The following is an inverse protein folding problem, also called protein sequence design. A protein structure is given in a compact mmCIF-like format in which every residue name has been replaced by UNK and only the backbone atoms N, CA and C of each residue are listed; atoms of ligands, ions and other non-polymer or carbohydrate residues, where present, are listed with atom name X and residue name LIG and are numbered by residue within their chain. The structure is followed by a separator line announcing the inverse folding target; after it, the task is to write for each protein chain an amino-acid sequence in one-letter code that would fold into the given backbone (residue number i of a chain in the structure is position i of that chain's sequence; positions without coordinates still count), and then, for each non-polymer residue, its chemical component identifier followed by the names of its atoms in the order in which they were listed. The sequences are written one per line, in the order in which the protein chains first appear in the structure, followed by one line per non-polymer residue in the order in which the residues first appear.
data_IF_990596084549
#
_entry.id   IF_990596084549
#
_cell.length_a   1.000
_cell.length_b   1.000
_cell.length_c   1.000
_cell.angle_alpha   90.00
_cell.angle_beta   90.00
_cell.angle_gamma   90.00
#
_symmetry.space_group_name_H-M   'P 1'
#
loop_
_entity.id
_entity.type
_entity.pdbx_description
1 polymer ?
#
# COMPACT_ATOMS: atom_id res chain seq x y z
N UNK A 1 16.53 -0.62 -0.42
CA UNK A 1 16.75 -2.23 -0.50
C UNK A 1 16.36 -2.38 -2.20
N UNK A 2 16.43 -3.01 -2.86
CA UNK A 2 15.41 -3.59 -4.01
C UNK A 2 14.29 -3.57 -3.82
N UNK A 3 13.63 -2.86 -4.80
CA UNK A 3 12.43 -2.83 -4.97
C UNK A 3 11.72 -4.03 -4.96
N UNK A 4 10.67 -4.83 -4.30
CA UNK A 4 9.67 -5.75 -4.85
C UNK A 4 8.12 -5.77 -5.18
N UNK A 5 7.94 -6.52 -5.62
CA UNK A 5 6.04 -6.09 -6.31
C UNK A 5 5.42 -7.39 -6.26
N UNK A 6 4.51 -6.91 -5.96
CA UNK A 6 2.97 -8.14 -6.00
C UNK A 6 2.50 -7.67 -7.07
N UNK A 7 1.40 -8.89 -7.85
CA UNK A 7 0.62 -8.28 -9.06
C UNK A 7 -0.65 -9.05 -8.40
N UNK A 8 -1.98 -8.88 -8.67
CA UNK A 8 -2.68 -9.67 -8.57
C UNK A 8 -4.06 -8.98 -10.26
N UNK A 9 -4.65 -10.21 -10.27
CA UNK A 9 -5.70 -10.20 -11.48
C UNK A 9 -7.20 -10.29 -10.44
N UNK A 10 -8.28 -9.36 -10.82
CA UNK A 10 -9.08 -9.58 -10.05
C UNK A 10 -10.49 -9.18 -11.45
N UNK A 11 -11.74 -9.97 -11.17
CA UNK A 11 -12.83 -9.65 -11.92
C UNK A 11 -13.22 -8.34 -11.63
N UNK A 12 -12.60 -7.54 -10.42
CA UNK A 12 -13.14 -5.97 -9.81
C UNK A 12 -12.83 -4.86 -11.83
N UNK A 13 -13.84 -4.12 -12.11
CA UNK A 13 -12.99 -2.99 -12.70
C UNK A 13 -12.12 -2.07 -12.30
N UNK A 14 -11.69 -1.07 -12.88
CA UNK A 14 -10.15 -1.04 -12.86
C UNK A 14 -10.19 0.74 -11.39
N UNK A 15 -11.70 1.12 -11.74
CA UNK A 15 -12.03 2.05 -11.06
C UNK A 15 -12.40 1.26 -9.35
N UNK A 16 -13.31 0.63 -9.24
CA UNK A 16 -13.52 -0.50 -8.14
C UNK A 16 -12.03 -1.10 -7.12
N UNK A 17 -11.48 -1.45 -8.15
CA UNK A 17 -10.37 -2.00 -7.50
C UNK A 17 -9.15 -1.13 -7.20
N UNK A 18 -9.22 0.28 -7.61
CA UNK A 18 -8.71 1.64 -7.60
C UNK A 18 -9.11 2.18 -6.15
N UNK A 19 -10.36 2.12 -5.79
CA UNK A 19 -11.32 2.22 -4.97
C UNK A 19 -11.13 2.09 -3.54
N UNK A 20 -10.62 1.03 -3.88
CA UNK A 20 -10.40 -0.45 -2.69
C UNK A 20 -8.78 -0.34 -2.17
N UNK A 21 -8.00 -0.53 -3.52
CA UNK A 21 -6.46 0.38 -3.00
C UNK A 21 -6.34 1.27 -2.29
N UNK A 22 -7.30 2.51 -2.37
CA UNK A 22 -6.43 3.37 -1.78
C UNK A 22 -7.80 3.72 -0.52
N UNK A 23 -8.11 3.03 0.05
CA UNK A 23 -9.33 3.08 1.08
C UNK A 23 -8.23 2.69 2.08
N UNK A 24 -7.54 3.96 2.42
CA UNK A 24 -6.31 3.74 3.51
C UNK A 24 -7.05 3.33 5.04
N UNK A 25 -7.45 3.58 5.31
CA UNK A 25 -8.04 3.11 6.77
C UNK A 25 -8.30 1.23 6.34
N UNK A 26 -8.93 0.86 5.44
CA UNK A 26 -9.08 -0.16 5.15
C UNK A 26 -8.01 -1.22 5.43
N UNK A 27 -7.20 -0.72 5.22
CA UNK A 27 -5.87 -1.55 5.19
C UNK A 27 -5.76 -1.54 6.78
N UNK A 28 -6.39 -0.96 7.83
CA UNK A 28 -5.66 -1.75 9.37
C UNK A 28 -6.84 -3.28 9.75
N UNK A 29 -7.34 -3.32 8.86
CA UNK A 29 -8.33 -4.73 8.83
C UNK A 29 -7.24 -5.83 8.44
N UNK A 30 -6.47 -5.82 7.45
CA UNK A 30 -5.19 -6.44 6.60
C UNK A 30 -3.84 -6.62 7.24
N UNK A 31 -3.64 -5.64 7.48
CA UNK A 31 -2.29 -5.88 7.98
C UNK A 31 -1.45 -6.19 10.00
N UNK A 32 -1.96 -7.93 10.18
CA UNK A 32 -1.77 -7.79 11.63
C UNK A 32 -0.95 -6.87 12.41
N UNK A 33 -1.36 -6.34 13.43
CA UNK A 33 -1.26 -5.61 14.69
C UNK A 33 -0.85 -4.14 14.01
N UNK A 34 -1.12 -3.90 12.71
CA UNK A 34 -1.33 -2.37 12.27
C UNK A 34 -2.54 -1.80 12.04
N UNK A 35 -2.40 -0.36 12.98
CA UNK A 35 -3.55 0.35 12.79
C UNK A 35 -3.44 1.84 11.84
N UNK A 36 -4.12 2.26 10.63
CA UNK A 36 -3.76 3.40 9.70
C UNK A 36 -4.73 4.39 10.47
N UNK A 37 -3.99 5.53 10.85
CA UNK A 37 -4.79 6.70 10.80
C UNK A 37 -4.63 7.64 10.10
N UNK A 38 -5.79 8.27 9.05
CA UNK A 38 -5.34 9.35 7.79
C UNK A 38 -5.50 10.71 8.69
N UNK A 39 -4.75 11.32 8.82
CA UNK A 39 -4.36 12.97 9.10
C UNK A 39 -4.75 13.91 8.24
N UNK A 40 -4.76 13.65 7.12
CA UNK A 40 -5.23 14.99 5.78
C UNK A 40 -7.09 14.70 6.42
N UNK A 41 -7.65 15.82 6.30
CA UNK A 41 -9.19 15.93 6.01
C UNK A 41 -9.75 15.24 4.41
N UNK A 42 -10.68 13.97 4.37
CA UNK A 42 -11.01 14.13 2.58
C UNK A 42 -11.32 15.23 2.15
N UNK A 43 -11.76 15.41 0.78
CA UNK A 43 -11.17 13.53 -0.18
C UNK A 43 -9.42 13.85 -0.50
N UNK A 44 -8.90 12.42 -0.85
CA UNK A 44 -7.87 11.49 -0.47
C UNK A 44 -7.11 11.93 -1.96
N UNK A 45 -5.98 12.80 -1.83
CA UNK A 45 -5.04 13.20 -2.97
C UNK A 45 -3.91 13.64 -2.59
N UNK A 46 -3.11 14.43 -3.96
CA UNK A 46 -1.56 14.19 -3.71
C UNK A 46 -1.33 15.32 -2.35
N UNK A 47 -0.62 14.90 -0.96
CA UNK A 47 -0.26 15.52 -0.08
C UNK A 47 -1.48 14.98 0.95
N UNK A 48 -2.16 13.55 0.80
CA UNK A 48 -2.63 13.24 1.88
C UNK A 48 -1.91 12.32 2.74
N UNK A 49 -1.85 12.74 3.89
CA UNK A 49 -1.01 11.94 5.19
C UNK A 49 -1.76 11.27 5.59
N UNK A 50 -1.21 10.10 6.40
CA UNK A 50 -1.92 8.79 6.67
C UNK A 50 -0.59 8.00 7.62
N UNK A 51 -0.92 7.82 8.84
CA UNK A 51 0.37 6.75 10.01
C UNK A 51 -0.63 5.57 9.79
N UNK A 52 0.78 4.75 9.46
CA UNK A 52 0.33 3.12 9.89
C UNK A 52 1.14 2.68 10.98
N UNK A 53 0.31 2.63 12.07
CA UNK A 53 1.26 2.18 13.30
C UNK A 53 1.17 1.06 13.93
N UNK A 54 2.40 0.05 14.13
CA UNK A 54 2.41 -1.06 13.28
C UNK A 54 2.61 -1.54 15.56
N UNK A 55 2.19 -2.31 16.27
CA UNK A 55 3.14 -2.70 17.42
C UNK A 55 1.78 -3.33 18.63
N UNK A 56 2.09 -3.69 19.72
CA UNK A 56 1.33 -4.49 20.57
C UNK A 56 1.76 -3.48 22.11
N UNK A 57 0.68 -3.28 22.43
CA UNK A 57 0.41 -2.79 24.14
C UNK A 57 1.19 -0.76 23.36
N UNK A 58 2.20 -0.83 24.37
CA UNK A 58 3.02 0.11 24.32
C UNK A 58 4.17 0.23 23.46
N UNK A 59 4.58 -1.41 23.10
CA UNK A 59 5.71 -1.53 21.90
C UNK A 59 5.21 -1.39 20.66
N UNK A 60 5.30 -0.23 19.68
CA UNK A 60 5.27 0.26 18.47
C UNK A 60 6.26 1.02 17.91
N UNK A 61 6.02 0.79 16.77
CA UNK A 61 6.60 2.03 15.30
C UNK A 61 5.38 2.68 14.43
N UNK A 62 5.76 4.21 14.29
CA UNK A 62 5.11 4.63 13.53
C UNK A 62 5.31 4.55 12.33
N UNK A 63 4.74 4.57 11.09
CA UNK A 63 5.17 4.56 9.58
C UNK A 63 4.49 6.11 9.46
N UNK A 64 4.42 6.89 9.11
CA UNK A 64 4.28 8.36 8.57
C UNK A 64 4.16 7.63 7.22
N UNK A 65 3.16 8.14 5.84
CA UNK A 65 3.28 8.29 4.61
C UNK A 65 2.80 9.22 4.48
N UNK A 66 2.85 10.07 2.88
CA UNK A 66 2.71 10.64 2.35
C UNK A 66 2.58 10.14 0.89
N UNK A 67 1.09 10.29 0.42
CA UNK A 67 0.82 10.68 -0.76
C UNK A 67 1.14 11.79 -1.92
N UNK A 68 2.11 11.14 -3.26
CA UNK A 68 3.25 12.17 -3.93
C UNK A 68 2.56 12.01 -4.99
N UNK A 69 1.85 10.83 -5.67
CA UNK A 69 1.06 10.85 -6.77
C UNK A 69 0.39 9.92 -6.98
N UNK A 70 -0.88 11.10 -7.31
CA UNK A 70 -2.55 10.66 -7.51
C UNK A 70 -3.06 10.73 -8.82
N UNK A 71 -3.18 9.49 -9.31
CA UNK A 71 -4.08 9.52 -10.71
C UNK A 71 -5.05 8.14 -10.57
N UNK A 72 -6.18 8.64 -10.07
CA UNK A 72 -7.26 7.82 -10.46
C UNK A 72 -8.08 7.23 -12.17
N UNK A 73 -8.00 6.44 -12.05
CA UNK A 73 -8.39 5.76 -13.12
C UNK A 73 -9.61 6.29 -13.94
N UNK A 74 -9.95 7.11 -14.23
CA UNK A 74 -11.17 7.91 -13.93
C UNK A 74 -11.11 9.34 -15.73
N UNK A 75 -9.66 9.38 -16.04
CA UNK A 75 -8.96 9.73 -17.38
C UNK A 75 -8.60 9.00 -18.23
N UNK A 76 -8.36 9.01 -19.57
CA UNK A 76 -7.51 8.18 -20.46
C UNK A 76 -8.17 7.25 -20.62
N UNK A 77 -7.07 5.48 -20.58
CA UNK A 77 -7.16 4.45 -20.62
C UNK A 77 -7.36 3.43 -19.51
N UNK A 78 -8.18 4.26 -18.74
CA UNK A 78 -8.42 3.73 -17.23
C UNK A 78 -7.40 3.38 -16.38
N UNK A 79 -6.26 3.42 -16.73
CA UNK A 79 -5.30 3.44 -15.45
C UNK A 79 -4.99 4.62 -14.08
N UNK A 80 -4.92 3.66 -13.46
CA UNK A 80 -4.79 4.40 -12.36
C UNK A 80 -3.44 4.24 -11.50
N UNK A 81 -2.52 5.56 -10.91
CA UNK A 81 -1.33 5.13 -10.53
C UNK A 81 -0.79 6.39 -9.28
N UNK A 82 -1.04 5.32 -8.01
CA UNK A 82 -0.36 6.02 -6.88
C UNK A 82 0.55 5.86 -6.34
N UNK A 83 0.95 7.27 -5.75
CA UNK A 83 2.86 6.30 -4.69
C UNK A 83 2.43 7.49 -3.72
N UNK A 84 3.05 6.45 -2.59
CA UNK A 84 3.22 6.90 -1.12
C UNK A 84 4.99 6.97 -0.81
N UNK A 85 5.37 7.95 -0.18
CA UNK A 85 6.62 8.41 0.51
C UNK A 85 6.49 7.65 1.75
N UNK A 86 7.30 6.87 2.21
CA UNK A 86 7.21 6.90 4.12
C UNK A 86 8.24 7.70 4.08
N UNK A 87 8.07 8.93 5.59
CA UNK A 87 8.43 9.85 5.98
C UNK A 87 9.07 9.67 6.84
N UNK A 88 8.96 8.45 7.99
CA UNK A 88 9.45 7.96 9.54
C UNK A 88 10.84 7.86 9.69
N UNK A 89 10.94 7.61 11.33
CA UNK A 89 12.44 7.63 11.20
C UNK A 89 12.87 5.93 11.07
N UNK A 90 12.01 5.14 11.55
CA UNK A 90 11.75 3.84 11.69
C UNK A 90 11.94 2.67 10.26
N UNK A 91 11.19 3.30 9.75
CA UNK A 91 10.55 2.78 7.96
C UNK A 91 10.72 4.05 6.94
N UNK A 92 11.70 3.99 5.99
CA UNK A 92 11.74 4.63 4.80
C UNK A 92 11.75 3.97 3.60
N UNK A 93 11.51 4.91 2.70
CA UNK A 93 11.45 4.46 1.03
C UNK A 93 10.10 4.51 0.43
N UNK A 94 9.17 4.18 -0.35
CA UNK A 94 8.14 4.30 -1.24
C UNK A 94 7.35 3.33 -1.20
N UNK A 95 6.09 3.56 -1.83
CA UNK A 95 5.06 2.44 -2.32
C UNK A 95 4.76 2.68 -3.63
N UNK A 96 4.22 2.15 -4.42
CA UNK A 96 3.28 2.27 -5.41
C UNK A 96 2.16 1.14 -5.86
N UNK A 97 1.08 1.86 -6.37
CA UNK A 97 0.05 1.09 -6.65
C UNK A 97 -0.49 1.87 -8.08
N UNK A 98 -0.36 0.36 -8.74
CA UNK A 98 -0.98 0.46 -9.85
C UNK A 98 -2.27 -0.17 -10.44
N UNK A 99 -3.19 0.49 -10.85
CA UNK A 99 -4.43 -0.23 -11.35
C UNK A 99 -4.69 -0.07 -12.96
N UNK A 100 -4.67 -1.08 -13.47
CA UNK A 100 -5.23 -1.19 -15.39
C UNK A 100 -6.11 -2.63 -15.64
N UNK A 101 -6.73 -1.91 -16.64
CA UNK A 101 -7.95 -2.72 -17.24
C UNK A 101 -7.03 -4.32 -17.80
N UNK A 102 -7.71 -5.45 -17.34
CA UNK A 102 -6.93 -6.54 -17.90
C UNK A 102 -7.88 -7.45 -17.91
N UNK A 103 -8.21 -8.21 -19.51
CA UNK A 103 -9.58 -8.68 -19.94
C UNK A 103 -11.11 -8.14 -19.26
N UNK A 104 -11.43 -8.98 -18.74
CA UNK A 104 -12.87 -8.29 -18.10
C UNK A 104 -13.01 -7.73 -16.74
N UNK A 105 -11.74 -7.76 -16.47
CA UNK A 105 -11.69 -6.98 -14.82
C UNK A 105 -10.20 -5.62 -15.13
N UNK A 106 -9.61 -6.49 -14.15
CA UNK A 106 -7.79 -5.25 -13.59
C UNK A 106 -6.86 -6.42 -13.36
N UNK A 107 -5.65 -5.30 -13.29
CA UNK A 107 -4.53 -6.09 -13.06
C UNK A 107 -4.31 -4.89 -12.23
N UNK A 108 -4.11 -5.62 -10.59
CA UNK A 108 -3.48 -4.54 -9.64
C UNK A 108 -1.84 -4.50 -9.58
N UNK A 109 -0.79 -3.51 -9.45
CA UNK A 109 0.47 -3.72 -9.12
C UNK A 109 0.97 -3.07 -8.15
N UNK A 110 1.52 -3.72 -6.77
CA UNK A 110 2.06 -3.10 -5.53
C UNK A 110 3.16 -3.45 -5.62
N UNK A 111 3.89 -2.16 -5.74
CA UNK A 111 5.83 -2.13 -5.71
C UNK A 111 6.04 -1.59 -4.68
N UNK A 112 6.86 -2.11 -3.89
CA UNK A 112 7.14 -1.29 -2.53
C UNK A 112 9.06 -1.68 -2.14
N UNK A 113 9.36 -0.11 -1.78
CA UNK A 113 10.42 0.02 -1.45
C UNK A 113 11.03 0.11 0.12
N UNK A 114 11.26 -1.03 0.74
CA UNK A 114 11.47 -0.26 2.38
C UNK A 114 12.47 -0.49 2.56
N UNK A 115 12.97 0.29 3.71
CA UNK A 115 14.15 -0.05 4.43
C UNK A 115 14.08 -0.02 6.12
N UNK A 116 14.49 -0.80 7.04
CA UNK A 116 14.02 -0.87 8.72
C UNK A 116 15.55 -0.11 9.19
N UNK A 117 15.64 0.85 9.77
CA UNK A 117 16.74 1.42 10.10
C UNK A 117 17.34 0.29 10.96
N UNK A 118 16.96 -0.30 11.87
CA UNK A 118 17.70 -1.14 12.59
C UNK A 118 17.45 -2.10 12.07
N UNK A 119 17.85 -2.72 11.17
CA UNK A 119 17.84 -4.11 10.59
C UNK A 119 19.05 -4.07 9.70
N UNK A 120 20.12 -4.93 10.03
CA UNK A 120 20.82 -5.72 9.19
C UNK A 120 20.42 -5.65 7.78
N UNK A 121 21.94 -4.76 6.68
CA UNK A 121 21.31 -5.01 5.42
C UNK A 121 21.73 -6.41 4.67
N UNK A 122 22.27 -7.41 5.81
CA UNK A 122 22.17 -8.60 5.31
C UNK A 122 20.93 -9.57 5.79
N UNK A 123 19.93 -9.00 6.01
CA UNK A 123 18.30 -9.40 6.20
C UNK A 123 17.51 -8.39 5.15
N UNK A 124 18.05 -8.03 4.51
CA UNK A 124 17.51 -6.90 3.46
C UNK A 124 16.61 -7.82 2.53
N UNK A 125 17.03 -9.19 2.30
CA UNK A 125 16.55 -10.49 1.50
C UNK A 125 15.27 -10.75 2.54
N UNK A 126 15.79 -11.30 3.77
CA UNK A 126 14.55 -12.08 4.24
C UNK A 126 13.67 -10.94 4.70
N UNK A 127 13.46 -9.74 4.71
CA UNK A 127 12.90 -8.28 5.16
C UNK A 127 11.79 -8.30 3.78
N UNK A 128 12.32 -8.27 2.31
CA UNK A 128 11.46 -8.56 1.13
C UNK A 128 10.80 -9.96 1.15
N UNK A 129 11.14 -11.08 1.29
CA UNK A 129 10.25 -11.78 1.59
C UNK A 129 9.15 -11.75 2.01
N UNK A 130 9.34 -11.54 3.51
CA UNK A 130 8.62 -11.14 4.45
C UNK A 130 6.87 -10.57 3.78
N UNK A 131 8.12 -9.40 3.53
CA UNK A 131 7.10 -7.86 2.59
C UNK A 131 6.53 -8.66 2.11
N UNK A 132 6.56 -9.41 0.92
CA UNK A 132 6.03 -9.99 -0.36
C UNK A 132 4.80 -10.94 -0.29
N UNK A 133 4.91 -11.54 1.10
CA UNK A 133 3.83 -12.85 2.26
C UNK A 133 2.96 -11.25 2.60
N UNK A 134 3.55 -10.54 3.63
CA UNK A 134 1.99 -9.48 3.83
C UNK A 134 1.87 -8.80 3.30
N UNK A 135 2.00 -8.20 2.24
CA UNK A 135 1.40 -7.52 1.28
C UNK A 135 0.93 -8.12 0.01
N UNK A 136 1.19 -9.57 0.22
CA UNK A 136 0.54 -9.97 -0.69
C UNK A 136 -1.06 -10.42 -0.59
N UNK A 137 -0.84 -10.90 1.05
CA UNK A 137 -2.45 -10.71 1.92
C UNK A 137 -2.99 -9.59 1.77
N UNK A 138 -2.49 -8.60 2.00
CA UNK A 138 -2.89 -7.60 1.85
C UNK A 138 -4.29 -7.15 0.56
N UNK A 139 -3.06 -7.08 -0.08
CA UNK A 139 -3.79 -7.06 -1.83
C UNK A 139 -4.73 -7.78 -2.06
N UNK A 140 -4.88 -9.31 -1.71
CA UNK A 140 -5.65 -10.50 -1.57
C UNK A 140 -6.78 -10.08 -0.71
N UNK A 141 -6.72 -9.83 0.62
CA UNK A 141 -7.92 -8.75 1.34
C UNK A 141 -8.49 -7.81 0.96
N UNK A 142 -7.83 -7.20 0.25
CA UNK A 142 -8.29 -5.92 0.03
C UNK A 142 -9.13 -5.77 -1.63
N UNK A 143 -8.56 -6.71 -2.31
CA UNK A 143 -9.54 -7.08 -3.20
C UNK A 143 -11.24 -7.91 -3.29
N UNK A 144 -10.00 -9.05 -2.14
CA UNK A 144 -12.21 -9.89 -1.94
C UNK A 144 -13.20 -8.68 -1.57
N UNK A 145 -12.52 -7.90 -0.86
CA UNK A 145 -13.65 -6.79 -0.25
C UNK A 145 -14.36 -7.74 0.89
N UNK A 146 -15.23 -7.11 1.67
CA UNK A 146 -15.88 -7.59 2.67
C UNK A 146 -17.50 -7.77 1.77
N UNK A 147 -17.90 -9.17 1.75
CA UNK A 147 -19.17 -9.71 1.47
C UNK A 147 -20.31 -8.64 1.74
#
# INVERSE_FOLDING_TARGET
MAPYAVVRECGLGAGEAWRRMTAWERHTATVPLTRITVTTPPPSGVGTEFVARTGVGRLGFDDPMRVTVWQPPIAGDGRGRCRLEKTGRVVTGWAEIDVAPYGDGSRVRWCEELRVRWVPRALDGLTARVGRLVFGRVVDTLLAGER
#
